data_IF_920849686344
#
_entry.id   IF_920849686344
#
_cell.length_a   1.000
_cell.length_b   1.000
_cell.length_c   1.000
_cell.angle_alpha   90.00
_cell.angle_beta   90.00
_cell.angle_gamma   90.00
#
_symmetry.space_group_name_H-M   'P 1'
#
loop_
_entity.id
_entity.type
_entity.pdbx_description
1 polymer ?
#
# COMPACT_ATOMS: atom_id res chain seq x y z
N UNK A 1 29.92 -19.27 -13.55
CA UNK A 1 29.15 -18.39 -13.71
C UNK A 1 28.91 -16.84 -13.09
N UNK A 2 29.23 -15.38 -13.33
CA UNK A 2 28.99 -14.68 -12.42
C UNK A 2 27.60 -14.65 -12.33
N UNK A 3 27.56 -13.43 -10.87
CA UNK A 3 26.00 -13.23 -10.68
C UNK A 3 25.52 -12.15 -12.27
N UNK A 4 26.02 -11.59 -12.55
CA UNK A 4 25.77 -10.67 -13.63
C UNK A 4 25.07 -11.76 -14.91
N UNK A 5 26.23 -12.89 -15.34
CA UNK A 5 25.94 -13.82 -15.85
C UNK A 5 24.39 -14.74 -15.64
N UNK A 6 24.22 -14.89 -14.42
CA UNK A 6 23.27 -15.56 -13.83
C UNK A 6 21.82 -14.66 -14.22
N UNK A 7 21.98 -13.76 -14.00
CA UNK A 7 20.69 -12.47 -14.09
C UNK A 7 20.40 -12.29 -15.25
N UNK A 8 21.73 -12.39 -16.09
CA UNK A 8 21.27 -11.78 -17.40
C UNK A 8 20.75 -13.67 -18.45
N UNK A 9 20.50 -14.98 -17.91
CA UNK A 9 20.46 -15.80 -18.67
C UNK A 9 19.26 -15.97 -17.94
N UNK A 10 18.93 -15.79 -16.41
CA UNK A 10 17.51 -15.58 -16.01
C UNK A 10 16.60 -15.22 -16.68
N UNK A 11 16.75 -13.52 -17.39
CA UNK A 11 15.98 -12.71 -17.87
C UNK A 11 15.79 -13.18 -19.53
N UNK A 12 16.69 -13.89 -20.15
CA UNK A 12 16.35 -14.71 -21.49
C UNK A 12 15.56 -16.09 -20.98
N UNK A 13 15.73 -16.67 -20.22
CA UNK A 13 15.22 -18.06 -19.83
C UNK A 13 13.51 -16.99 -19.66
N UNK A 14 13.42 -16.42 -18.69
CA UNK A 14 11.90 -15.75 -18.94
C UNK A 14 11.31 -15.47 -19.83
N UNK A 15 11.98 -14.73 -20.31
CA UNK A 15 11.67 -14.44 -21.81
C UNK A 15 11.21 -15.47 -23.24
N UNK A 16 11.95 -16.49 -23.12
CA UNK A 16 11.42 -17.42 -23.90
C UNK A 16 10.37 -18.14 -23.64
N UNK A 17 9.80 -18.00 -22.34
CA UNK A 17 8.71 -18.98 -22.11
C UNK A 17 7.50 -18.69 -23.22
N UNK A 18 7.23 -19.82 -23.89
CA UNK A 18 6.15 -20.03 -25.39
C UNK A 18 4.70 -19.62 -24.41
N UNK A 19 4.31 -18.71 -24.93
CA UNK A 19 2.90 -18.88 -24.58
C UNK A 19 2.18 -17.81 -23.22
N UNK A 20 3.25 -16.92 -22.34
CA UNK A 20 3.70 -16.49 -21.35
C UNK A 20 4.09 -15.45 -21.61
N UNK A 21 3.26 -14.26 -21.27
CA UNK A 21 3.52 -12.86 -21.22
C UNK A 21 4.72 -12.44 -20.50
N UNK A 22 5.29 -11.77 -20.83
CA UNK A 22 6.76 -11.09 -19.83
C UNK A 22 7.02 -10.13 -21.22
N UNK A 23 7.53 -9.17 -20.42
CA UNK A 23 8.31 -7.97 -20.52
C UNK A 23 9.03 -7.77 -19.82
N UNK A 24 10.00 -6.96 -20.05
CA UNK A 24 11.08 -6.08 -19.81
C UNK A 24 11.06 -4.56 -19.93
N UNK A 25 11.22 -4.28 -18.49
CA UNK A 25 11.01 -2.43 -18.38
C UNK A 25 11.92 -2.43 -17.43
N UNK A 26 12.81 -1.91 -18.05
CA UNK A 26 14.33 -0.66 -17.12
C UNK A 26 14.92 -2.36 -16.14
N UNK A 27 15.06 -2.12 -14.74
CA UNK A 27 15.33 -3.59 -14.16
C UNK A 27 14.52 -4.54 -13.17
N UNK A 28 13.09 -4.56 -14.30
CA UNK A 28 12.07 -5.11 -13.69
C UNK A 28 10.92 -6.18 -15.05
N UNK A 29 11.36 -7.37 -14.77
CA UNK A 29 10.74 -7.91 -15.32
C UNK A 29 9.43 -8.41 -15.04
N UNK A 30 8.20 -7.89 -15.84
CA UNK A 30 6.75 -8.19 -15.47
C UNK A 30 6.55 -9.38 -16.20
N UNK A 31 6.05 -10.50 -15.62
CA UNK A 31 5.27 -11.78 -16.30
C UNK A 31 3.92 -12.22 -15.11
N UNK A 32 3.42 -13.17 -15.92
CA UNK A 32 2.05 -13.84 -15.54
C UNK A 32 2.43 -14.60 -14.31
N UNK A 33 1.58 -14.53 -13.30
CA UNK A 33 1.78 -14.86 -12.05
C UNK A 33 2.10 -16.48 -11.41
N UNK A 34 2.72 -17.23 -11.41
CA UNK A 34 2.35 -18.86 -11.08
C UNK A 34 1.94 -19.27 -9.92
N UNK A 35 1.30 -18.31 -8.96
CA UNK A 35 0.90 -18.28 -7.53
C UNK A 35 -0.46 -18.27 -7.88
N UNK A 36 -0.99 -17.24 -8.41
CA UNK A 36 -2.69 -16.93 -8.67
C UNK A 36 -2.88 -16.91 -9.88
N UNK A 37 -2.41 -17.28 -11.57
CA UNK A 37 -3.05 -18.14 -12.36
C UNK A 37 -3.09 -16.11 -13.40
N UNK A 38 -2.55 -15.63 -12.61
CA UNK A 38 -2.50 -13.91 -13.20
C UNK A 38 -4.42 -13.54 -13.40
N UNK A 39 -5.09 -12.36 -14.30
CA UNK A 39 -5.55 -12.06 -15.18
C UNK A 39 -6.25 -13.48 -16.09
N UNK A 40 -7.76 -13.42 -16.41
CA UNK A 40 -8.23 -14.42 -17.84
C UNK A 40 -7.93 -13.58 -19.26
N UNK A 41 -7.09 -12.02 -18.80
CA UNK A 41 -6.19 -11.89 -20.15
C UNK A 41 -4.56 -12.32 -20.45
N UNK A 42 -4.41 -13.17 -21.39
CA UNK A 42 -3.13 -13.43 -21.29
C UNK A 42 -2.17 -12.80 -21.63
N UNK A 43 -2.75 -11.84 -21.69
CA UNK A 43 -1.49 -10.24 -22.46
C UNK A 43 -0.85 -9.82 -20.61
N UNK A 44 -1.91 -10.24 -19.86
CA UNK A 44 -1.37 -9.14 -18.53
C UNK A 44 -0.75 -9.86 -18.14
N UNK A 45 0.20 -9.34 -17.01
CA UNK A 45 1.51 -10.00 -15.94
C UNK A 45 1.13 -8.92 -15.26
N UNK A 46 1.03 -9.25 -13.63
CA UNK A 46 1.12 -8.89 -12.60
C UNK A 46 2.05 -8.89 -12.01
N UNK A 47 3.61 -10.09 -11.75
CA UNK A 47 4.02 -10.61 -11.48
C UNK A 47 5.23 -9.49 -11.62
N UNK A 48 5.93 -8.54 -10.73
CA UNK A 48 7.11 -8.28 -11.58
C UNK A 48 8.27 -8.69 -10.58
N UNK A 49 9.40 -8.88 -11.16
CA UNK A 49 10.77 -9.46 -10.60
C UNK A 49 11.63 -8.30 -10.95
N UNK A 50 12.44 -8.44 -10.15
CA UNK A 50 13.52 -7.12 -10.12
C UNK A 50 14.60 -7.83 -10.28
N UNK A 51 15.28 -7.91 -11.32
CA UNK A 51 16.46 -8.57 -12.12
C UNK A 51 17.48 -7.21 -12.47
N UNK A 52 18.40 -6.76 -11.70
CA UNK A 52 19.39 -5.71 -12.46
C UNK A 52 20.62 -6.41 -12.08
N UNK A 53 20.92 -6.36 -13.60
CA UNK A 53 22.45 -7.65 -14.02
C UNK A 53 24.10 -7.10 -13.78
N UNK A 54 23.80 -5.55 -13.45
CA UNK A 54 24.81 -4.46 -12.71
C UNK A 54 24.43 -4.87 -11.10
N UNK A 55 24.13 -5.31 -10.42
CA UNK A 55 24.32 -5.00 -8.89
C UNK A 55 24.23 -6.57 -8.35
N UNK A 56 24.84 -6.48 -7.15
CA UNK A 56 24.90 -7.84 -6.61
C UNK A 56 23.38 -8.17 -5.41
N UNK A 57 22.20 -7.51 -5.60
CA UNK A 57 21.47 -7.66 -4.58
C UNK A 57 20.67 -8.81 -5.24
N UNK A 58 19.61 -9.33 -3.80
CA UNK A 58 19.07 -10.49 -4.25
C UNK A 58 18.31 -10.01 -5.02
N UNK A 59 17.66 -10.96 -6.05
CA UNK A 59 16.43 -11.10 -6.99
C UNK A 59 14.71 -10.91 -5.86
N UNK A 60 14.56 -9.67 -6.15
CA UNK A 60 13.06 -9.97 -5.12
C UNK A 60 12.10 -9.87 -6.78
N UNK A 61 10.85 -10.15 -5.77
CA UNK A 61 9.33 -10.34 -7.22
C UNK A 61 7.90 -9.82 -5.80
N UNK A 62 7.63 -9.35 -6.46
CA UNK A 62 5.96 -9.08 -5.86
C UNK A 62 5.01 -8.93 -7.15
N UNK A 63 3.92 -9.41 -6.11
CA UNK A 63 2.62 -9.68 -7.76
C UNK A 63 1.40 -8.88 -7.02
N UNK A 64 0.88 -8.20 -7.75
CA UNK A 64 0.44 -7.12 -7.61
C UNK A 64 -1.18 -7.24 -7.46
N UNK A 65 -1.67 -8.93 -7.71
CA UNK A 65 -2.98 -9.63 -7.62
C UNK A 65 -3.33 -10.29 -6.36
N UNK A 66 -1.87 -10.85 -5.73
CA UNK A 66 -2.23 -11.98 -4.70
C UNK A 66 -0.71 -11.65 -4.01
N UNK A 67 -0.74 -11.91 -2.91
CA UNK A 67 0.39 -12.11 -1.47
C UNK A 67 1.38 -12.52 -2.18
N UNK A 68 1.75 -12.77 -3.20
CA UNK A 68 3.26 -13.78 -3.35
C UNK A 68 3.87 -12.56 -4.13
N UNK A 69 5.08 -12.35 -2.82
CA UNK A 69 6.11 -11.63 -3.00
C UNK A 69 7.19 -12.31 -2.08
N UNK A 70 8.57 -11.91 -2.13
CA UNK A 70 9.78 -11.93 -1.56
C UNK A 70 11.19 -12.13 -2.36
N UNK A 71 12.04 -12.12 -1.65
CA UNK A 71 13.39 -13.15 -2.20
C UNK A 71 13.30 -14.42 -3.65
N UNK A 72 13.70 -14.00 -4.99
CA UNK A 72 13.43 -15.30 -5.58
C UNK A 72 13.74 -16.67 -5.17
N UNK A 73 13.66 -17.65 -4.70
CA UNK A 73 13.96 -19.06 -3.95
C UNK A 73 14.44 -19.78 -5.37
N UNK A 74 14.91 -21.08 -4.99
CA UNK A 74 14.53 -22.59 -6.12
C UNK A 74 13.37 -22.73 -6.35
N UNK A 75 12.09 -23.13 -5.27
CA UNK A 75 10.86 -23.18 -5.43
C UNK A 75 10.33 -22.31 -6.59
N UNK A 76 10.60 -20.85 -6.39
CA UNK A 76 10.04 -19.88 -7.25
C UNK A 76 10.30 -19.53 -8.56
N UNK A 77 11.84 -20.63 -8.60
CA UNK A 77 12.18 -20.68 -10.11
C UNK A 77 11.67 -22.04 -11.16
N UNK A 78 11.39 -22.77 -9.90
CA UNK A 78 10.66 -24.23 -10.63
C UNK A 78 8.99 -23.91 -10.83
N UNK A 79 8.57 -23.13 -10.51
CA UNK A 79 7.16 -22.44 -10.43
C UNK A 79 7.35 -21.43 -11.69
N UNK A 80 8.28 -20.69 -12.03
CA UNK A 80 8.55 -19.64 -13.04
C UNK A 80 8.70 -20.61 -14.19
N UNK A 81 9.59 -21.68 -14.44
CA UNK A 81 10.83 -22.01 -15.46
C UNK A 81 10.80 -23.62 -15.38
N UNK A 82 10.07 -24.24 -14.36
CA UNK A 82 10.39 -25.69 -14.41
C UNK A 82 11.41 -26.23 -13.75
N UNK A 83 11.46 -27.56 -13.59
CA UNK A 83 12.76 -27.98 -12.53
C UNK A 83 13.83 -27.74 -13.73
N UNK A 84 14.98 -26.82 -13.28
CA UNK A 84 16.19 -26.69 -13.69
C UNK A 84 17.49 -26.60 -12.51
N UNK A 85 18.06 -27.43 -12.25
CA UNK A 85 18.85 -28.07 -11.22
C UNK A 85 19.96 -26.87 -11.25
N UNK A 86 20.18 -26.19 -12.49
CA UNK A 86 21.19 -25.23 -12.54
C UNK A 86 20.71 -24.20 -11.84
N UNK A 87 19.39 -23.82 -12.62
CA UNK A 87 19.20 -22.36 -12.36
C UNK A 87 18.92 -22.16 -10.65
N UNK A 88 18.29 -23.37 -10.22
CA UNK A 88 18.17 -23.76 -8.92
C UNK A 88 19.25 -22.82 -7.99
N UNK A 89 20.12 -23.99 -8.18
CA UNK A 89 21.58 -24.02 -7.52
C UNK A 89 22.51 -22.59 -7.65
N UNK A 90 22.10 -21.90 -8.59
CA UNK A 90 22.67 -20.69 -8.75
C UNK A 90 21.97 -19.41 -8.42
N UNK A 91 20.39 -19.72 -8.10
CA UNK A 91 19.72 -18.10 -7.32
C UNK A 91 19.96 -18.69 -5.52
N UNK A 92 20.18 -20.36 -5.34
CA UNK A 92 21.05 -20.19 -4.32
C UNK A 92 21.90 -19.61 -3.88
N UNK A 93 22.95 -19.94 -4.85
CA UNK A 93 24.25 -19.01 -4.79
C UNK A 93 24.01 -17.46 -4.69
N UNK A 94 23.67 -17.24 -5.64
CA UNK A 94 23.05 -15.51 -5.54
C UNK A 94 23.08 -14.81 -3.69
N UNK A 95 21.78 -16.04 -3.30
CA UNK A 95 21.08 -15.59 -1.93
C UNK A 95 21.90 -15.17 -0.79
N UNK A 96 22.94 -16.57 -1.23
CA UNK A 96 24.10 -16.85 0.02
C UNK A 96 24.96 -15.66 -0.14
N UNK A 97 25.28 -15.26 -1.27
CA UNK A 97 26.10 -13.87 -1.30
C UNK A 97 25.69 -12.92 -0.99
N UNK A 98 24.02 -12.70 -1.28
CA UNK A 98 23.44 -11.52 -0.91
C UNK A 98 23.24 -11.42 0.31
N UNK A 99 23.16 -12.38 1.21
CA UNK A 99 22.71 -12.70 2.44
C UNK A 99 24.19 -12.05 3.70
N UNK A 100 25.54 -11.99 3.24
CA UNK A 100 26.06 -11.32 3.43
C UNK A 100 26.33 -9.61 3.63
N UNK A 101 26.36 -9.45 2.27
CA UNK A 101 26.06 -8.13 1.84
C UNK A 101 24.21 -7.48 2.35
N UNK A 102 23.65 -8.39 2.92
CA UNK A 102 22.21 -7.63 3.70
C UNK A 102 22.18 -7.94 5.18
N UNK A 103 22.87 -8.81 5.38
CA UNK A 103 23.79 -9.29 7.14
C UNK A 103 24.36 -8.02 7.73
N UNK A 104 25.19 -7.59 6.57
CA UNK A 104 25.87 -6.26 7.43
C UNK A 104 25.19 -4.70 7.04
N UNK A 105 23.99 -4.83 6.11
CA UNK A 105 23.49 -3.34 5.55
C UNK A 105 21.78 -3.32 6.21
N UNK A 106 21.48 -4.59 5.82
CA UNK A 106 19.73 -4.45 5.96
C UNK A 106 19.46 -5.42 7.54
N UNK A 107 20.34 -5.94 7.92
CA UNK A 107 19.79 -6.19 9.40
C UNK A 107 20.26 -5.32 10.20
N UNK A 108 21.49 -4.21 10.00
CA UNK A 108 21.68 -2.72 10.34
C UNK A 108 20.04 -1.90 10.39
N UNK A 109 19.93 -1.63 9.46
CA UNK A 109 18.23 -1.28 8.86
C UNK A 109 17.47 -1.38 9.63
N UNK A 110 16.85 -2.82 9.90
CA UNK A 110 15.62 -3.69 10.21
C UNK A 110 15.88 -3.75 12.13
N UNK A 111 16.80 -3.68 12.81
CA UNK A 111 16.91 -4.39 13.96
C UNK A 111 16.83 -3.17 15.09
N UNK A 112 17.51 -2.05 14.87
CA UNK A 112 17.49 -1.17 15.82
C UNK A 112 17.06 0.19 15.45
N UNK A 113 16.58 1.15 14.15
CA UNK A 113 16.63 1.87 13.82
C UNK A 113 14.55 2.48 14.45
N UNK A 114 14.80 3.25 14.87
CA UNK A 114 13.71 4.04 15.48
C UNK A 114 12.85 4.43 13.85
N UNK A 115 11.53 4.26 13.61
CA UNK A 115 11.29 4.51 12.38
C UNK A 115 11.34 5.93 12.30
N UNK A 116 12.35 6.37 11.33
CA UNK A 116 12.55 7.94 11.17
C UNK A 116 11.12 8.54 10.70
N UNK A 117 10.78 9.66 11.85
CA UNK A 117 9.68 10.39 11.25
C UNK A 117 10.03 12.05 10.73
N UNK A 118 9.56 11.93 10.28
CA UNK A 118 10.12 13.74 9.66
C UNK A 118 8.94 14.79 9.30
N UNK A 119 9.39 15.54 10.72
CA UNK A 119 7.87 16.69 11.56
C UNK A 119 8.63 17.57 9.90
N UNK A 120 7.50 18.51 9.18
CA UNK A 120 7.43 18.95 8.20
C UNK A 120 5.99 19.82 9.13
N UNK A 121 6.57 21.43 8.70
CA UNK A 121 5.46 22.50 8.61
C UNK A 121 4.67 22.39 7.59
N UNK A 122 3.05 21.90 8.30
CA UNK A 122 1.76 22.28 7.18
C UNK A 122 1.85 23.88 6.79
N UNK A 123 1.04 23.82 5.18
CA UNK A 123 0.62 25.23 5.04
C UNK A 123 -0.48 25.77 6.32
N UNK A 124 -0.21 26.96 6.92
CA UNK A 124 -0.92 28.33 7.36
C UNK A 124 -2.40 28.35 7.20
N UNK A 125 -2.55 28.31 5.79
CA UNK A 125 -3.45 28.46 4.92
C UNK A 125 -4.35 27.70 4.23
N UNK A 126 -5.38 27.07 5.46
CA UNK A 126 -6.50 25.95 5.33
C UNK A 126 -7.78 26.86 4.44
N UNK A 127 -7.47 27.99 3.42
CA UNK A 127 -8.65 28.64 2.89
C UNK A 127 -9.30 27.54 2.81
N UNK A 128 -10.88 27.94 2.45
CA UNK A 128 -11.76 27.22 1.81
C UNK A 128 -11.49 27.13 0.55
N UNK A 129 -10.43 26.12 -0.44
CA UNK A 129 -10.16 26.03 -1.64
C UNK A 129 -11.26 24.82 -2.02
N UNK A 130 -11.34 25.30 -3.31
CA UNK A 130 -11.85 23.97 -4.16
C UNK A 130 -11.55 22.40 -3.75
N UNK A 131 -10.48 22.26 -2.90
CA UNK A 131 -9.75 21.00 -2.81
C UNK A 131 -10.54 20.81 -1.54
N UNK A 132 -10.59 21.55 -0.30
CA UNK A 132 -11.10 21.09 1.06
C UNK A 132 -12.90 21.35 0.69
N UNK A 133 -13.24 21.46 -0.45
CA UNK A 133 -14.57 21.53 -0.84
C UNK A 133 -15.20 19.92 -1.31
N UNK A 134 -13.97 19.47 -1.89
CA UNK A 134 -13.84 18.37 -2.43
C UNK A 134 -14.40 17.31 -1.19
N UNK A 135 -13.37 17.01 -0.72
CA UNK A 135 -13.23 16.26 0.44
C UNK A 135 -14.47 16.42 1.28
N UNK A 136 -14.93 17.49 1.54
CA UNK A 136 -16.28 17.85 2.17
C UNK A 136 -17.44 17.05 1.42
N UNK A 137 -17.80 18.10 0.65
CA UNK A 137 -18.95 17.20 -0.54
C UNK A 137 -18.57 15.53 -0.40
N UNK A 138 -17.82 14.87 -0.86
CA UNK A 138 -17.17 13.52 -0.43
C UNK A 138 -17.73 12.88 0.19
N UNK A 139 -17.34 13.23 1.52
CA UNK A 139 -17.79 13.00 3.29
C UNK A 139 -19.14 13.32 3.64
N UNK A 140 -20.19 14.22 2.71
CA UNK A 140 -21.20 14.87 3.57
C UNK A 140 -20.75 15.14 4.71
N UNK A 141 -19.13 15.65 5.53
CA UNK A 141 -19.05 16.48 6.38
C UNK A 141 -18.39 17.47 6.40
N UNK A 142 -18.78 18.30 7.38
CA UNK A 142 -17.45 19.59 7.00
C UNK A 142 -16.49 19.69 8.52
N UNK A 143 -15.18 19.94 7.88
CA UNK A 143 -13.78 19.90 8.75
C UNK A 143 -13.83 21.50 9.55
N UNK A 144 -13.54 21.02 10.79
CA UNK A 144 -13.03 22.00 11.16
C UNK A 144 -11.48 22.65 10.70
N UNK A 145 -10.62 23.89 11.04
CA UNK A 145 -8.87 23.88 10.40
C UNK A 145 -8.75 23.24 11.84
N UNK A 146 -8.60 22.66 12.65
CA UNK A 146 -8.19 21.94 13.93
C UNK A 146 -8.21 20.63 13.20
N UNK A 147 -9.37 19.81 12.27
CA UNK A 147 -9.37 18.84 11.56
C UNK A 147 -8.72 18.93 10.36
N UNK A 148 -8.32 19.60 10.07
CA UNK A 148 -7.83 19.91 8.74
C UNK A 148 -6.30 19.46 8.94
N UNK A 149 -5.56 20.20 10.19
CA UNK A 149 -4.59 20.00 10.76
C UNK A 149 -4.25 18.78 11.41
N UNK A 150 -4.63 18.06 11.93
CA UNK A 150 -4.95 16.86 12.54
C UNK A 150 -5.12 15.50 11.06
N UNK A 151 -5.38 16.13 9.84
CA UNK A 151 -5.68 15.12 9.07
C UNK A 151 -4.22 15.70 8.17
N UNK A 152 -2.97 16.47 8.47
CA UNK A 152 -2.44 16.47 7.90
C UNK A 152 -2.20 17.02 6.16
N UNK A 153 -3.26 17.79 5.96
CA UNK A 153 -3.71 18.18 4.86
C UNK A 153 -2.60 19.50 4.19
N UNK A 154 -2.44 19.27 3.06
CA UNK A 154 -1.61 19.82 2.25
C UNK A 154 -2.46 20.27 0.95
N UNK A 155 -2.79 21.82 1.09
CA UNK A 155 -3.86 22.26 -0.07
C UNK A 155 -2.88 23.23 -0.87
N UNK A 156 -1.46 23.62 -0.49
CA UNK A 156 -0.55 24.37 -1.69
C UNK A 156 0.78 23.62 -1.33
N UNK A 157 0.75 22.73 -2.47
CA UNK A 157 2.36 21.69 -2.27
C UNK A 157 3.46 22.56 -2.45
N UNK A 158 3.25 24.38 -3.42
CA UNK A 158 4.30 25.26 -3.19
C UNK A 158 4.65 26.17 -2.06
N UNK A 159 3.62 26.39 -1.20
CA UNK A 159 3.87 26.92 0.27
C UNK A 159 4.65 25.90 0.94
N UNK A 160 4.14 24.31 0.67
CA UNK A 160 4.86 23.40 1.33
C UNK A 160 5.75 22.95 1.29
N UNK A 161 6.57 23.04 0.21
CA UNK A 161 8.05 23.04 -0.24
C UNK A 161 8.87 24.13 -0.09
N UNK A 162 8.11 25.31 0.34
CA UNK A 162 8.87 26.97 1.04
C UNK A 162 9.45 27.01 2.25
N UNK A 163 8.09 25.96 2.73
CA UNK A 163 7.93 26.40 4.52
C UNK A 163 9.46 24.87 4.72
N UNK A 164 9.23 24.05 4.52
CA UNK A 164 10.45 22.96 4.57
C UNK A 164 11.31 23.55 3.66
N UNK A 165 11.90 24.00 3.40
CA UNK A 165 12.56 25.07 2.44
C UNK A 165 13.41 23.31 1.51
N UNK A 166 12.18 22.63 1.11
CA UNK A 166 12.82 21.89 -0.06
C UNK A 166 12.92 22.17 -1.45
N UNK A 167 14.16 22.56 -1.70
CA UNK A 167 14.44 23.26 -3.14
C UNK A 167 14.23 22.21 -4.06
N UNK A 168 14.04 21.06 -4.32
CA UNK A 168 14.65 20.05 -5.45
C UNK A 168 12.47 19.70 -5.90
N UNK A 169 12.30 19.62 -6.66
CA UNK A 169 11.11 18.96 -7.06
C UNK A 169 11.03 17.59 -7.79
N UNK A 170 10.75 16.88 -7.11
CA UNK A 170 11.19 15.30 -7.81
C UNK A 170 10.00 14.87 -9.08
N UNK A 171 9.06 15.74 -9.11
CA UNK A 171 8.74 15.42 -10.57
C UNK A 171 8.51 16.48 -11.71
N UNK A 172 7.98 16.71 -12.99
CA UNK A 172 8.57 17.57 -13.59
C UNK A 172 7.89 18.65 -13.34
N UNK A 173 7.93 19.68 -13.61
CA UNK A 173 8.02 21.21 -13.23
C UNK A 173 6.48 21.12 -14.20
N UNK A 174 5.73 20.75 -14.72
CA UNK A 174 4.27 21.11 -15.41
C UNK A 174 3.93 20.50 -14.51
N UNK A 175 3.63 19.55 -14.39
CA UNK A 175 3.10 18.20 -13.33
C UNK A 175 2.90 19.00 -11.79
N UNK A 176 3.91 19.58 -11.47
CA UNK A 176 4.32 20.20 -10.19
C UNK A 176 3.21 21.39 -10.40
N UNK A 177 3.15 21.74 -11.06
CA UNK A 177 1.83 22.85 -11.88
C UNK A 177 0.69 22.38 -11.56
N UNK A 178 0.57 20.98 -12.07
CA UNK A 178 -0.93 20.66 -12.02
C UNK A 178 -1.39 20.13 -10.14
N UNK A 179 -0.51 19.55 -10.07
CA UNK A 179 -0.28 19.01 -8.12
C UNK A 179 -0.40 20.50 -7.74
N UNK A 180 -0.48 21.69 -8.00
CA UNK A 180 -0.14 23.00 -6.85
C UNK A 180 -1.94 23.04 -7.14
N UNK A 181 -2.37 23.20 -8.35
CA UNK A 181 -3.64 23.77 -8.68
C UNK A 181 -4.55 22.16 -8.68
N UNK A 182 -5.08 21.38 -8.71
CA UNK A 182 -5.83 20.02 -9.13
C UNK A 182 -6.33 19.05 -7.97
N UNK A 183 -4.68 19.04 -7.18
CA UNK A 183 -4.37 17.65 -6.14
C UNK A 183 -4.94 18.61 -4.92
N UNK A 184 -5.20 17.51 -3.85
CA UNK A 184 -5.24 17.55 -2.61
C UNK A 184 -4.12 17.00 -2.27
N UNK A 185 -3.20 17.09 -1.24
CA UNK A 185 -2.36 16.24 -0.70
C UNK A 185 -2.48 15.89 0.86
N UNK A 186 -2.19 14.83 1.78
CA UNK A 186 -2.25 14.63 2.77
C UNK A 186 -0.74 14.08 3.32
N UNK A 187 -0.34 14.19 3.96
CA UNK A 187 1.36 13.74 4.73
C UNK A 187 1.13 12.08 5.08
N UNK A 188 2.14 11.35 4.59
CA UNK A 188 2.35 10.28 5.44
C UNK A 188 2.44 9.83 6.62
N UNK A 189 2.22 9.03 6.77
CA UNK A 189 2.47 8.64 8.61
C UNK A 189 3.84 8.74 8.97
N UNK A 190 4.63 8.60 8.27
CA UNK A 190 6.44 9.16 8.81
C UNK A 190 6.90 10.40 8.12
N UNK A 191 5.97 11.21 7.03
CA UNK A 191 6.42 12.06 6.48
C UNK A 191 7.79 12.25 5.30
N UNK A 192 7.15 10.42 4.84
CA UNK A 192 8.58 10.83 3.28
C UNK A 192 7.87 10.55 2.48
N UNK A 193 6.30 10.68 2.16
CA UNK A 193 5.72 11.03 0.80
C UNK A 193 4.37 12.24 1.29
N UNK A 194 3.79 12.84 0.03
CA UNK A 194 2.81 13.52 -0.02
C UNK A 194 2.00 12.62 -0.59
N UNK A 195 0.89 12.34 -0.42
CA UNK A 195 -0.51 11.51 -1.00
C UNK A 195 -1.45 12.26 -1.72
N UNK A 196 -1.01 12.68 -2.77
CA UNK A 196 -2.06 13.28 -3.79
C UNK A 196 -3.28 12.93 -4.21
N UNK A 197 -4.35 13.55 -4.20
CA UNK A 197 -5.72 13.12 -4.95
C UNK A 197 -6.11 14.23 -5.80
N UNK A 198 -6.58 13.67 -6.69
CA UNK A 198 -7.28 15.07 -7.81
C UNK A 198 -8.63 15.14 -7.39
N UNK A 199 -8.82 16.24 -7.70
CA UNK A 199 -10.09 17.01 -6.84
C UNK A 199 -11.48 17.48 -7.56
N UNK A 200 -10.59 17.48 -9.00
CA UNK A 200 -11.57 17.95 -10.06
C UNK A 200 -12.01 16.32 -11.21
N UNK A 201 -11.31 15.21 -10.50
CA UNK A 201 -11.64 14.03 -11.40
C UNK A 201 -11.01 14.05 -13.34
N UNK A 202 -10.16 14.93 -13.44
CA UNK A 202 -10.13 15.11 -14.74
C UNK A 202 -8.43 14.60 -15.59
N UNK A 203 -8.07 13.93 -14.43
CA UNK A 203 -6.62 13.78 -14.54
C UNK A 203 -6.74 12.13 -14.38
N UNK A 204 -6.32 11.66 -15.71
CA UNK A 204 -6.09 9.74 -15.73
C UNK A 204 -5.29 9.37 -14.73
N UNK A 205 -4.36 10.06 -13.55
CA UNK A 205 -3.70 9.79 -12.56
C UNK A 205 -4.47 10.42 -11.35
N UNK A 206 -5.95 9.44 -10.60
CA UNK A 206 -6.27 10.44 -9.48
C UNK A 206 -5.57 10.25 -8.12
N UNK A 207 -4.40 9.31 -8.27
CA UNK A 207 -3.73 9.28 -6.95
C UNK A 207 -2.13 9.13 -7.43
N UNK A 208 -1.60 10.07 -6.62
CA UNK A 208 -0.10 10.12 -6.80
C UNK A 208 1.02 10.34 -5.26
N UNK A 209 1.68 9.45 -5.24
CA UNK A 209 2.34 9.60 -4.10
C UNK A 209 3.82 10.28 -4.19
N UNK A 210 3.73 11.45 -3.95
CA UNK A 210 5.24 12.44 -4.34
C UNK A 210 6.27 11.86 -3.27
N UNK A 211 7.11 11.43 -3.61
CA UNK A 211 8.59 10.84 -2.15
C UNK A 211 9.00 12.31 -2.01
N UNK A 212 9.39 13.10 -0.67
CA UNK A 212 10.14 14.22 -0.48
C UNK A 212 11.04 13.77 0.11
N UNK A 213 11.25 12.78 0.58
CA UNK A 213 12.71 11.72 0.85
C UNK A 213 12.96 10.53 0.61
N UNK A 214 14.27 9.53 0.34
CA UNK A 214 14.50 8.64 -0.06
C UNK A 214 14.98 7.28 1.04
N UNK A 215 14.67 8.33 2.27
CA UNK A 215 15.08 7.40 3.18
C UNK A 215 14.23 6.29 4.10
N UNK A 216 13.19 6.15 3.17
CA UNK A 216 11.97 5.80 3.78
C UNK A 216 11.87 3.83 3.44
N UNK A 217 13.05 3.22 2.89
CA UNK A 217 13.34 2.15 2.28
C UNK A 217 13.01 1.17 3.28
N UNK A 218 11.54 0.33 2.38
CA UNK A 218 11.38 -0.84 3.49
C UNK A 218 10.28 -0.69 3.94
N UNK A 219 9.29 0.66 4.66
CA UNK A 219 8.41 0.71 5.31
C UNK A 219 7.48 0.96 4.34
N UNK A 220 6.22 0.60 4.72
CA UNK A 220 5.26 1.33 3.75
C UNK A 220 4.30 1.93 4.01
N UNK A 221 4.72 3.19 2.57
CA UNK A 221 3.60 4.20 2.49
C UNK A 221 2.39 4.12 3.20
N UNK A 222 2.03 4.65 4.43
CA UNK A 222 0.44 4.93 4.76
C UNK A 222 0.34 5.94 5.43
N UNK A 223 -1.20 6.51 5.50
CA UNK A 223 -1.40 7.93 6.06
C UNK A 223 -2.40 7.14 7.60
N UNK A 224 -2.34 7.91 8.48
CA UNK A 224 -2.65 7.64 9.37
C UNK A 224 -3.32 8.76 9.99
N UNK A 225 -4.60 8.85 10.35
CA UNK A 225 -5.16 10.10 11.67
C UNK A 225 -5.56 9.31 12.47
N UNK A 226 -4.43 10.06 13.27
CA UNK A 226 -4.08 9.02 14.72
C UNK A 226 -4.01 10.08 15.47
N UNK A 227 -4.99 10.31 16.67
CA UNK A 227 -4.46 10.98 18.31
C UNK A 227 -3.99 10.36 18.74
N UNK A 228 -2.32 10.87 19.43
CA UNK A 228 -1.77 9.77 20.59
C UNK A 228 -2.61 9.23 21.57
N UNK A 229 -2.79 7.25 20.94
CA UNK A 229 -3.05 6.19 21.86
C UNK A 229 -1.97 5.87 22.86
N UNK A 230 -2.30 5.82 24.36
CA UNK A 230 -1.35 5.18 24.86
C UNK A 230 -1.72 3.54 24.87
N UNK A 231 -0.69 2.70 24.16
CA UNK A 231 -1.14 1.81 23.98
C UNK A 231 -0.95 0.37 25.08
N UNK A 232 -0.34 1.31 26.42
CA UNK A 232 -0.41 0.43 27.30
C UNK A 232 -1.73 0.26 28.32
N UNK A 233 -2.06 1.93 28.00
CA UNK A 233 -3.42 1.99 29.79
C UNK A 233 -4.64 1.91 28.91
N UNK A 234 -4.80 1.97 27.55
CA UNK A 234 -5.96 1.86 27.01
C UNK A 234 -6.66 -0.03 26.94
N UNK A 235 -7.69 0.53 27.52
CA UNK A 235 -8.46 -0.87 27.85
C UNK A 235 -8.65 -1.83 26.45
N UNK A 236 -9.50 -0.95 25.34
CA UNK A 236 -9.68 -1.53 24.34
C UNK A 236 -8.84 -0.68 23.40
N UNK A 237 -8.27 -1.10 22.36
CA UNK A 237 -7.65 -0.38 21.10
C UNK A 237 -8.16 -0.38 19.51
N UNK A 238 -8.63 -0.02 18.69
CA UNK A 238 -9.57 -0.15 17.52
C UNK A 238 -8.49 -0.09 16.70
N UNK A 239 -8.24 -1.27 15.46
CA UNK A 239 -7.45 0.08 14.41
C UNK A 239 -7.94 -0.49 13.21
N UNK A 240 -8.28 0.88 12.60
CA UNK A 240 -9.21 0.46 11.39
C UNK A 240 -8.53 0.81 10.07
N UNK A 241 -8.31 0.14 9.15
CA UNK A 241 -7.82 -0.21 7.96
C UNK A 241 -8.78 -0.02 6.83
N UNK A 242 -7.73 0.99 5.72
CA UNK A 242 -8.77 0.94 4.46
C UNK A 242 -7.97 1.17 3.11
N UNK A 243 -8.38 0.71 2.06
CA UNK A 243 -7.35 0.94 0.85
C UNK A 243 -6.67 2.62 0.37
N UNK A 244 -7.45 3.24 0.86
CA UNK A 244 -7.89 5.12 0.53
C UNK A 244 -7.70 5.92 1.56
N UNK A 245 -7.23 6.99 1.42
CA UNK A 245 -7.73 7.96 2.54
C UNK A 245 -8.28 8.76 2.57
N UNK A 246 -9.82 8.64 1.80
CA UNK A 246 -11.07 8.96 2.08
C UNK A 246 -11.84 7.88 2.72
N UNK A 247 -11.53 6.62 2.52
CA UNK A 247 -11.88 5.79 3.45
C UNK A 247 -11.72 5.65 4.44
N UNK A 248 -10.48 6.01 4.98
CA UNK A 248 -10.08 6.15 6.50
C UNK A 248 -10.56 7.61 6.86
N UNK A 249 -10.45 8.93 6.34
CA UNK A 249 -11.42 9.72 6.85
C UNK A 249 -12.94 9.05 7.22
N UNK A 250 -13.39 8.67 6.34
CA UNK A 250 -14.69 8.04 6.23
C UNK A 250 -15.03 7.43 7.35
N UNK A 251 -14.19 6.68 8.05
CA UNK A 251 -14.11 5.39 8.93
C UNK A 251 -14.09 6.40 10.04
N UNK A 252 -13.15 6.87 10.33
CA UNK A 252 -12.83 7.79 11.25
C UNK A 252 -14.45 8.83 11.67
N UNK A 253 -14.62 9.97 10.71
CA UNK A 253 -15.91 10.81 11.12
C UNK A 253 -17.20 10.19 10.79
N UNK A 254 -17.32 9.30 9.75
CA UNK A 254 -18.71 9.09 9.67
C UNK A 254 -19.24 7.74 10.32
N UNK A 255 -18.23 6.90 10.82
CA UNK A 255 -18.57 5.69 11.26
C UNK A 255 -18.31 5.49 12.82
N UNK A 256 -17.83 6.25 13.20
CA UNK A 256 -17.19 6.10 14.86
C UNK A 256 -17.47 7.40 15.50
N UNK A 257 -18.84 7.44 16.44
CA UNK A 257 -18.79 8.43 17.49
C UNK A 257 -18.06 8.81 18.10
N UNK A 258 -16.84 7.88 18.64
CA UNK A 258 -15.78 8.37 19.75
C UNK A 258 -14.66 7.67 18.50
N UNK A 259 -13.39 8.96 18.66
CA UNK A 259 -12.53 8.35 17.71
C UNK A 259 -11.15 7.99 18.90
N UNK A 260 -11.23 8.62 20.09
CA UNK A 260 -10.49 8.81 21.26
C UNK A 260 -9.63 7.25 21.21
N UNK A 261 -10.04 6.09 20.90
CA UNK A 261 -9.66 5.20 21.15
C UNK A 261 -9.44 4.22 19.76
N UNK A 262 -9.16 4.62 18.58
CA UNK A 262 -9.55 4.44 17.27
C UNK A 262 -8.13 4.84 16.29
N UNK A 263 -7.57 4.18 15.94
CA UNK A 263 -6.46 4.02 14.40
C UNK A 263 -6.72 3.93 13.48
N UNK A 264 -7.02 5.29 12.71
CA UNK A 264 -7.63 5.03 11.70
C UNK A 264 -6.36 5.21 10.39
N UNK A 265 -5.86 4.23 9.54
CA UNK A 265 -5.44 4.05 8.49
C UNK A 265 -5.52 3.69 7.16
N UNK A 266 -5.35 4.64 6.35
CA UNK A 266 -4.93 4.55 4.72
C UNK A 266 -3.92 3.24 4.46
N UNK A 267 -4.10 2.27 3.77
CA UNK A 267 -2.82 1.10 3.36
C UNK A 267 -2.08 2.14 2.16
N UNK A 268 -3.18 2.74 1.39
CA UNK A 268 -2.45 3.35 0.32
C UNK A 268 -2.00 2.38 -0.53
N UNK A 269 -2.73 1.27 -0.65
CA UNK A 269 -1.87 0.38 -1.89
C UNK A 269 -3.05 -1.04 -1.88
N UNK A 270 -3.01 -2.24 -1.63
CA UNK A 270 -3.51 -3.03 -1.83
C UNK A 270 -3.27 -4.06 -0.33
N UNK A 271 -1.86 -3.90 -0.36
CA UNK A 271 -1.22 -4.42 0.87
C UNK A 271 -1.52 -4.30 2.16
N UNK A 272 -2.49 -5.64 2.74
CA UNK A 272 -3.15 -5.20 4.45
C UNK A 272 -2.21 -5.92 5.03
N UNK A 273 -1.71 -7.10 4.52
CA UNK A 273 -0.95 -8.21 5.18
C UNK A 273 0.65 -7.56 5.65
N UNK A 274 1.08 -6.45 5.01
CA UNK A 274 2.56 -5.88 4.88
C UNK A 274 2.05 -4.89 6.29
N UNK A 275 0.93 -3.88 6.36
CA UNK A 275 0.98 -3.16 7.35
C UNK A 275 0.44 -3.96 8.45
N UNK A 276 -0.49 -4.57 8.48
CA UNK A 276 -0.55 -5.64 9.71
C UNK A 276 0.71 -5.91 10.52
N UNK A 277 1.79 -6.47 9.28
CA UNK A 277 3.24 -6.77 10.02
C UNK A 277 3.51 -5.51 10.33
N UNK A 278 3.59 -4.55 9.56
CA UNK A 278 4.74 -3.62 10.06
C UNK A 278 4.13 -2.69 11.55
N UNK A 279 2.26 -3.10 12.00
CA UNK A 279 2.29 -2.18 13.28
C UNK A 279 2.03 -3.21 14.14
N UNK A 280 1.96 -4.69 13.77
CA UNK A 280 2.73 -5.64 14.97
C UNK A 280 4.32 -5.42 15.63
N UNK A 281 4.52 -5.07 14.50
CA UNK A 281 6.45 -5.03 14.51
C UNK A 281 6.68 -4.18 15.79
N UNK A 282 6.18 -2.76 15.45
CA UNK A 282 5.70 -1.11 16.07
C UNK A 282 5.00 -1.65 17.71
N UNK A 283 4.88 -3.00 18.31
CA UNK A 283 4.50 -3.30 19.12
C UNK A 283 2.59 -3.04 19.96
N UNK A 284 1.50 -2.85 17.99
CA UNK A 284 0.27 -3.21 18.35
C UNK A 284 -0.07 -4.36 18.27
N UNK A 285 0.47 -5.23 19.58
CA UNK A 285 -0.15 -6.90 19.96
C UNK A 285 -0.51 -6.51 21.42
N UNK A 286 -1.62 -7.38 21.36
CA UNK A 286 -2.58 -7.89 22.48
C UNK A 286 -4.24 -8.69 22.35
N UNK A 287 -4.23 -8.79 23.78
CA UNK A 287 -5.56 -9.15 23.66
C UNK A 287 -6.65 -8.35 23.46
N UNK A 288 -6.19 -7.13 23.56
CA UNK A 288 -7.00 -5.41 23.63
C UNK A 288 -7.21 -5.12 22.19
N UNK A 289 -6.42 -5.50 21.56
CA UNK A 289 -6.30 -4.86 20.14
C UNK A 289 -7.78 -5.65 19.23
N UNK A 290 -8.25 -4.90 18.43
CA UNK A 290 -9.46 -5.29 17.40
C UNK A 290 -8.58 -4.59 15.96
N UNK A 291 -8.80 -5.30 15.09
CA UNK A 291 -8.00 -5.13 14.02
C UNK A 291 -9.81 -4.83 12.88
N UNK A 292 -10.04 -4.01 12.04
CA UNK A 292 -11.35 -3.50 11.04
C UNK A 292 -10.66 -3.39 9.88
N UNK A 293 -10.71 -4.19 9.14
CA UNK A 293 -10.81 -3.92 7.73
C UNK A 293 -11.76 -3.38 6.84
N UNK A 294 -11.93 -2.41 6.14
CA UNK A 294 -12.93 -1.63 5.11
C UNK A 294 -11.99 -1.44 4.23
N UNK A 295 -12.90 -2.86 3.70
CA UNK A 295 -12.69 -3.54 2.10
C UNK A 295 -13.16 -2.75 0.96
N UNK A 296 -12.51 -2.20 -0.28
CA UNK A 296 -13.08 -2.52 -1.54
C UNK A 296 -14.26 -3.58 -1.77
N UNK A 297 -15.36 -3.65 -2.52
CA UNK A 297 -16.16 -3.87 -2.88
C UNK A 297 -16.18 -4.10 -4.59
N UNK A 298 -15.06 -4.14 -4.88
CA UNK A 298 -14.56 -4.81 -6.09
C UNK A 298 -15.64 -5.58 -6.95
N UNK A 299 -16.75 -4.96 -7.67
CA UNK A 299 -17.57 -5.84 -8.25
C UNK A 299 -16.99 -6.04 -9.80
N UNK A 300 -17.58 -7.44 -9.53
CA UNK A 300 -16.60 -8.01 -11.26
C UNK A 300 -17.62 -8.29 -12.23
N UNK A 301 -17.88 -7.65 -13.52
CA UNK A 301 -18.55 -7.86 -14.33
C UNK A 301 -18.14 -9.61 -15.30
N UNK A 302 -19.37 -9.80 -15.33
CA UNK A 302 -19.70 -11.24 -15.95
C UNK A 302 -19.59 -10.99 -17.61
N UNK A 303 -19.49 -12.30 -18.51
CA UNK A 303 -19.16 -11.99 -19.93
C UNK A 303 -20.01 -11.31 -20.79
N UNK A 304 -21.39 -10.99 -19.92
CA UNK A 304 -22.05 -10.02 -20.76
C UNK A 304 -21.94 -8.72 -20.32
N UNK A 305 -20.82 -8.01 -19.15
CA UNK A 305 -20.36 -6.86 -18.68
C UNK A 305 -21.59 -6.87 -17.76
N UNK A 306 -22.74 -7.37 -17.15
CA UNK A 306 -23.35 -7.32 -16.07
C UNK A 306 -22.46 -7.20 -14.49
N UNK A 307 -22.69 -6.54 -13.84
CA UNK A 307 -22.06 -6.25 -12.45
C UNK A 307 -22.69 -7.14 -11.44
N UNK A 308 -21.52 -7.85 -11.07
CA UNK A 308 -21.90 -9.06 -10.10
C UNK A 308 -20.81 -9.62 -8.56
N UNK A 309 -21.82 -8.91 -7.92
CA UNK A 309 -21.19 -8.74 -6.51
C UNK A 309 -20.68 -10.18 -5.85
N UNK A 310 -21.07 -11.05 -5.89
CA UNK A 310 -21.09 -12.07 -5.23
C UNK A 310 -19.91 -12.94 -5.16
N UNK A 311 -19.34 -12.99 -6.19
CA UNK A 311 -17.78 -13.82 -5.82
C UNK A 311 -16.42 -12.98 -5.71
N UNK A 312 -16.75 -11.56 -5.61
CA UNK A 312 -15.43 -10.88 -4.93
C UNK A 312 -15.92 -11.27 -3.81
N UNK A 313 -16.70 -10.85 -2.67
CA UNK A 313 -16.92 -11.14 -1.18
C UNK A 313 -16.30 -12.47 -0.57
N UNK A 314 -16.70 -13.57 -1.43
CA UNK A 314 -16.24 -14.87 -0.95
C UNK A 314 -14.46 -14.88 -1.03
N UNK A 315 -14.06 -14.44 -2.14
CA UNK A 315 -12.50 -14.73 -2.83
C UNK A 315 -11.78 -13.79 -1.75
N UNK A 316 -12.41 -12.67 -1.26
CA UNK A 316 -11.97 -11.43 -0.40
C UNK A 316 -11.66 -11.70 0.59
N UNK A 317 -12.56 -12.41 1.52
CA UNK A 317 -13.06 -12.90 2.86
C UNK A 317 -11.85 -14.43 2.63
N UNK A 318 -12.05 -15.75 2.40
CA UNK A 318 -10.77 -16.38 1.83
C UNK A 318 -9.57 -15.74 2.27
N UNK A 319 -9.22 -14.84 1.27
CA UNK A 319 -8.12 -14.22 1.43
C UNK A 319 -7.47 -13.64 3.43
N UNK A 320 -8.89 -12.53 3.91
CA UNK A 320 -8.51 -12.12 4.89
C UNK A 320 -8.46 -13.22 5.98
N UNK A 321 -9.11 -14.41 6.23
CA UNK A 321 -9.46 -15.64 6.88
C UNK A 321 -7.75 -16.63 6.60
N UNK A 322 -7.48 -16.42 5.60
CA UNK A 322 -5.40 -16.79 5.54
C UNK A 322 -4.53 -15.89 6.37
N UNK A 323 -4.66 -14.78 6.26
CA UNK A 323 -4.42 -13.75 6.50
C UNK A 323 -4.22 -13.72 8.21
N UNK A 324 -5.86 -13.42 8.97
CA UNK A 324 -6.05 -13.59 10.62
C UNK A 324 -5.46 -15.06 10.70
N UNK A 325 -5.50 -15.79 10.17
CA UNK A 325 -4.86 -17.27 10.72
C UNK A 325 -3.41 -17.50 10.91
N UNK A 326 -2.49 -16.20 10.86
CA UNK A 326 -1.12 -15.88 10.75
C UNK A 326 -1.06 -15.05 12.28
N UNK A 327 -2.66 -13.85 12.68
CA UNK A 327 -2.30 -13.33 13.70
C UNK A 327 -3.18 -13.58 14.71
N UNK A 328 -4.02 -14.46 14.93
CA UNK A 328 -4.99 -15.11 15.57
C UNK A 328 -4.83 -14.93 16.99
N UNK A 329 -3.27 -15.52 17.91
CA UNK A 329 -2.84 -15.31 18.97
C UNK A 329 -2.33 -13.61 19.78
N UNK A 330 -2.35 -12.42 18.18
CA UNK A 330 -2.02 -11.24 18.24
C UNK A 330 -3.02 -10.35 18.77
N UNK A 331 -4.51 -10.69 17.88
CA UNK A 331 -5.29 -9.47 18.35
C UNK A 331 -6.28 -10.12 18.67
N UNK A 332 -7.31 -9.73 19.92
CA UNK A 332 -9.12 -9.74 20.24
C UNK A 332 -10.03 -10.40 19.59
N UNK A 333 -9.96 -9.38 18.10
CA UNK A 333 -10.50 -9.67 17.22
C UNK A 333 -10.42 -9.15 15.93
N UNK A 334 -10.90 -9.34 14.50
CA UNK A 334 -10.74 -9.33 13.12
C UNK A 334 -12.04 -9.09 12.51
N UNK A 335 -12.16 -8.06 11.67
CA UNK A 335 -13.18 -7.99 11.07
C UNK A 335 -12.81 -7.48 9.66
N UNK A 336 -13.89 -7.45 9.08
CA UNK A 336 -13.63 -6.94 7.52
C UNK A 336 -15.33 -6.63 7.14
N UNK A 337 -14.88 -5.67 6.50
CA UNK A 337 -16.32 -4.86 6.35
C UNK A 337 -16.31 -4.30 5.07
N UNK A 338 -17.61 -4.59 4.20
CA UNK A 338 -17.96 -3.83 2.96
C UNK A 338 -19.02 -3.09 2.99
N UNK A 339 -19.00 -1.92 1.93
CA UNK A 339 -20.26 -0.89 1.64
C UNK A 339 -20.61 -1.93 0.47
N UNK A 340 -22.17 -1.93 0.87
CA UNK A 340 -23.20 -3.16 0.09
C UNK A 340 -23.52 -2.37 -1.16
N UNK A 341 -23.58 -0.89 -0.77
CA UNK A 341 -24.46 0.21 -1.72
C UNK A 341 -23.17 1.11 -2.92
N UNK A 342 -21.86 1.07 -2.67
CA UNK A 342 -20.91 1.67 -3.34
C UNK A 342 -19.95 0.73 -3.04
N UNK A 343 -18.82 1.13 -3.66
CA UNK A 343 -17.38 0.24 -3.89
C UNK A 343 -16.99 0.24 -2.85
N UNK A 344 -16.43 1.19 -2.02
CA UNK A 344 -15.73 1.60 -1.04
C UNK A 344 -17.13 2.27 0.03
N UNK A 345 -15.80 3.15 0.99
CA UNK A 345 -16.24 3.49 2.01
C UNK A 345 -16.49 5.21 2.65
N UNK A 346 -15.33 5.25 1.32
CA UNK A 346 -15.37 6.89 1.39
C UNK A 346 -16.58 7.93 0.20
N UNK A 347 -17.66 7.77 1.01
CA UNK A 347 -18.38 8.30 1.01
C UNK A 347 -19.43 8.57 1.69
N UNK A 348 -20.53 9.85 1.08
CA UNK A 348 -21.51 10.55 2.66
C UNK A 348 -22.27 9.05 3.56
N UNK A 349 -22.22 9.60 4.52
CA UNK A 349 -22.60 8.51 5.72
C UNK A 349 -24.19 7.98 5.25
N UNK A 350 -24.76 8.63 4.76
CA UNK A 350 -26.50 8.24 4.11
C UNK A 350 -26.13 6.39 3.12
N UNK A 351 -25.40 6.94 2.24
CA UNK A 351 -24.78 5.71 1.66
C UNK A 351 -23.62 4.70 2.35
N UNK A 352 -23.53 4.65 3.36
CA UNK A 352 -23.01 3.61 3.83
C UNK A 352 -23.47 2.86 4.38
N UNK A 353 -23.46 1.15 4.21
CA UNK A 353 -24.41 0.01 4.33
C UNK A 353 -23.68 -0.68 4.75
N UNK A 354 -23.09 -1.67 5.89
CA UNK A 354 -22.29 -2.49 5.88
C UNK A 354 -22.40 -3.63 6.19
N UNK A 355 -21.84 -4.51 5.45
CA UNK A 355 -22.08 -6.02 5.83
C UNK A 355 -20.55 -6.63 6.75
N UNK A 356 -21.08 -7.22 7.91
CA UNK A 356 -19.54 -7.21 8.85
C UNK A 356 -19.59 -9.00 8.74
N UNK A 357 -18.27 -9.72 8.29
CA UNK A 357 -17.72 -10.92 8.61
C UNK A 357 -16.73 -10.38 9.85
N UNK A 358 -17.23 -11.20 10.94
CA UNK A 358 -15.80 -11.52 11.63
C UNK A 358 -15.39 -12.94 11.62
N UNK A 359 -13.89 -12.59 11.85
CA UNK A 359 -13.41 -13.99 11.28
C UNK A 359 -12.01 -14.61 12.20
#
# INVERSE_FOLDING_TARGET
MTNREFKLYLIKALKSRKGIYTRLNNNELITRCPYCGDSKNPNDGHLYIRINPNDNYPIVYNCFRCPAQGMLKPESIELLLGADPFLQQSITNLNKTSDKITTNGAKALYDDADPIEFDFELPDTFSRSHKIHYIERRLDHKFSTEDLFDMKVITSFREFLIKNRLSHINCKPEFAKILEKDYIGFLSKNGSHILFRDTTNTHDLRWYKYPITSASYGQPVIYSLTQEIDLFTSDEITINLSEGILDCLSAAYNLHDDISNSINIAICGKSYGRVIKYLLGMGFMGSNIIINIYSDNDKVKDEYGNETSINTYDTSIDFYRKMYGRYTNLVKEFNVYYNTTYKDIGVPKKNIKLIRYKL
#
